data_IF_395622111026
#
_entry.id   IF_395622111026
#
_cell.length_a   1.000
_cell.length_b   1.000
_cell.length_c   1.000
_cell.angle_alpha   90.00
_cell.angle_beta   90.00
_cell.angle_gamma   90.00
#
_symmetry.space_group_name_H-M   'P 1'
#
loop_
_entity.id
_entity.type
_entity.pdbx_description
1 polymer ?
#
# COMPACT_ATOMS: atom_id res chain seq x y z
N UNK A 1 -18.55 -3.56 -11.40
CA UNK A 1 -17.15 -3.07 -11.71
C UNK A 1 -16.28 -3.75 -10.63
N UNK A 2 -15.22 -5.28 -11.43
CA UNK A 2 -15.41 -6.20 -10.29
C UNK A 2 -13.40 -5.36 -10.17
N UNK A 3 -12.62 -4.52 -10.90
CA UNK A 3 -11.76 -4.10 -11.07
C UNK A 3 -11.57 -3.39 -9.55
N UNK A 4 -10.59 -3.85 -8.70
CA UNK A 4 -9.96 -3.13 -7.58
C UNK A 4 -10.72 -2.90 -6.48
N UNK A 5 -10.55 -3.19 -5.42
CA UNK A 5 -10.96 -2.70 -3.88
C UNK A 5 -9.82 -0.71 -4.11
N UNK A 6 -10.67 -0.27 -4.32
CA UNK A 6 -9.67 1.37 -5.05
C UNK A 6 -9.15 1.86 -3.54
N UNK A 7 -9.60 1.85 -2.15
CA UNK A 7 -8.68 1.64 -1.29
C UNK A 7 -7.37 1.65 -1.01
N UNK A 8 -7.05 0.49 -1.86
CA UNK A 8 -5.37 -0.40 -1.48
C UNK A 8 -4.81 -0.14 -3.15
N UNK A 9 -5.50 -0.39 -3.48
CA UNK A 9 -4.86 -0.18 -5.41
C UNK A 9 -4.54 1.17 -5.52
N UNK A 10 -5.78 2.17 -5.47
CA UNK A 10 -5.15 3.10 -6.04
C UNK A 10 -4.07 4.05 -5.35
N UNK A 11 -3.43 3.88 -4.26
CA UNK A 11 -2.20 4.30 -3.55
C UNK A 11 -1.27 4.01 -4.46
N UNK A 12 -1.13 2.24 -4.19
CA UNK A 12 -0.01 1.45 -5.08
C UNK A 12 0.41 2.14 -6.44
N UNK A 13 -0.86 2.30 -7.19
CA UNK A 13 -0.66 2.28 -8.84
C UNK A 13 -0.11 3.95 -8.56
N UNK A 14 -0.78 4.63 -7.34
CA UNK A 14 0.40 5.68 -7.65
C UNK A 14 1.84 5.93 -7.04
N UNK A 15 2.24 5.13 -6.03
CA UNK A 15 3.39 4.79 -5.88
C UNK A 15 3.93 4.46 -7.22
N UNK A 16 3.36 3.52 -7.71
CA UNK A 16 3.98 3.25 -9.21
C UNK A 16 4.37 4.04 -10.19
N UNK A 17 3.46 4.94 -10.32
CA UNK A 17 3.57 6.04 -11.14
C UNK A 17 4.34 7.42 -11.05
N UNK A 18 4.34 7.41 -9.69
CA UNK A 18 5.16 8.22 -8.95
C UNK A 18 6.92 7.92 -8.93
N UNK A 19 7.38 6.80 -8.70
CA UNK A 19 8.78 6.57 -8.38
C UNK A 19 9.20 5.77 -9.06
N UNK A 20 8.33 5.03 -10.50
CA UNK A 20 8.75 3.99 -11.06
C UNK A 20 8.07 3.72 -12.54
N UNK A 21 7.26 4.81 -12.52
CA UNK A 21 6.83 5.12 -13.44
C UNK A 21 8.03 6.23 -15.12
N UNK A 22 8.79 5.43 -16.04
CA UNK A 22 9.99 6.33 -17.07
C UNK A 22 8.90 7.26 -17.61
N UNK A 23 7.30 7.07 -18.21
CA UNK A 23 6.96 7.70 -19.10
C UNK A 23 5.44 7.76 -18.37
N UNK A 24 4.78 8.56 -17.56
CA UNK A 24 3.87 9.11 -16.21
C UNK A 24 3.12 9.29 -16.98
N UNK A 25 2.84 10.32 -18.27
CA UNK A 25 1.84 10.42 -18.73
C UNK A 25 1.22 9.32 -19.57
N UNK A 26 2.09 8.70 -20.42
CA UNK A 26 1.86 7.24 -21.14
C UNK A 26 0.81 6.68 -20.06
N UNK A 27 1.26 6.49 -18.56
CA UNK A 27 1.26 5.18 -17.60
C UNK A 27 -0.56 5.72 -17.28
N UNK A 28 -0.38 7.10 -17.01
CA UNK A 28 -1.80 7.60 -16.55
C UNK A 28 -2.89 7.61 -17.71
N UNK A 29 -2.50 7.69 -19.27
CA UNK A 29 -3.47 8.09 -19.82
C UNK A 29 -4.16 5.97 -20.25
N UNK A 30 -3.11 5.66 -20.32
CA UNK A 30 -3.94 3.88 -20.14
C UNK A 30 -4.19 3.56 -19.06
N UNK A 31 -3.94 3.75 -17.80
CA UNK A 31 -4.75 3.65 -16.41
C UNK A 31 -5.93 3.96 -16.80
N UNK A 32 -6.53 5.62 -17.08
CA UNK A 32 -7.58 5.79 -17.60
C UNK A 32 -8.37 5.08 -18.80
N UNK A 33 -8.01 4.99 -19.58
CA UNK A 33 -8.18 4.08 -20.91
C UNK A 33 -9.10 3.03 -20.54
N UNK A 34 -8.21 2.04 -19.72
CA UNK A 34 -8.61 0.67 -19.29
C UNK A 34 -9.63 0.94 -18.61
N UNK A 35 -9.81 2.00 -17.57
CA UNK A 35 -11.02 1.79 -16.72
C UNK A 35 -11.99 2.88 -17.27
N UNK A 36 -12.38 3.55 -17.87
CA UNK A 36 -12.60 3.51 -18.53
C UNK A 36 -13.21 2.70 -19.52
N UNK A 37 -12.86 1.64 -20.37
CA UNK A 37 -12.78 1.16 -20.74
C UNK A 37 -14.01 0.02 -20.60
N UNK A 38 -13.45 0.04 -19.44
CA UNK A 38 -13.74 -1.38 -18.37
C UNK A 38 -15.31 -0.77 -17.51
N UNK A 39 -15.51 0.59 -17.91
CA UNK A 39 -16.87 0.92 -17.24
C UNK A 39 -18.01 0.87 -18.60
N UNK A 40 -17.10 1.59 -19.58
CA UNK A 40 -18.35 1.60 -20.65
C UNK A 40 -18.81 0.24 -20.89
N UNK A 41 -17.54 -1.41 -20.71
CA UNK A 41 -17.68 -2.47 -20.73
C UNK A 41 -18.95 -3.04 -20.10
N UNK A 42 -18.85 -2.64 -18.65
CA UNK A 42 -19.71 -2.25 -17.59
C UNK A 42 -21.50 -2.43 -17.94
N UNK A 43 -21.12 -1.14 -18.10
CA UNK A 43 -22.18 -0.30 -18.90
C UNK A 43 -22.86 -1.24 -19.80
N UNK A 44 -22.25 -1.54 -21.34
CA UNK A 44 -22.70 -2.07 -22.31
C UNK A 44 -23.14 -3.62 -21.81
N UNK A 45 -22.67 -4.31 -20.95
CA UNK A 45 -22.82 -5.23 -20.53
C UNK A 45 -24.28 -5.68 -19.23
N UNK A 46 -24.60 -4.59 -18.63
CA UNK A 46 -25.17 -4.59 -16.77
C UNK A 46 -26.12 -3.60 -17.06
N UNK A 47 -26.10 -3.07 -17.66
CA UNK A 47 -26.51 -1.25 -18.08
C UNK A 47 -26.26 -0.69 -16.78
N UNK A 48 -26.94 0.57 -16.83
CA UNK A 48 -26.45 1.40 -15.67
C UNK A 48 -26.87 1.33 -14.39
N UNK A 49 -27.99 0.55 -14.47
CA UNK A 49 -28.45 0.39 -12.53
C UNK A 49 -27.40 -0.51 -12.19
N UNK A 50 -26.52 -1.29 -12.45
CA UNK A 50 -25.46 -2.34 -12.02
C UNK A 50 -24.14 -0.70 -11.51
N UNK A 51 -23.92 0.26 -12.59
CA UNK A 51 -23.55 1.34 -11.98
C UNK A 51 -23.51 1.96 -10.94
N UNK A 52 -25.06 2.43 -10.86
CA UNK A 52 -25.93 2.94 -9.46
C UNK A 52 -25.61 2.13 -8.14
N UNK A 53 -25.93 0.99 -8.91
CA UNK A 53 -25.74 0.13 -7.43
C UNK A 53 -24.41 0.14 -7.18
N UNK A 54 -23.42 0.19 -7.61
CA UNK A 54 -22.09 -0.45 -7.41
C UNK A 54 -21.88 1.19 -6.63
N UNK A 55 -21.91 2.28 -7.12
CA UNK A 55 -21.96 3.95 -6.47
C UNK A 55 -22.54 3.95 -5.20
N UNK A 56 -23.83 3.10 -5.01
CA UNK A 56 -24.51 3.31 -3.75
C UNK A 56 -23.67 2.30 -3.02
N UNK A 57 -23.53 0.97 -3.02
CA UNK A 57 -22.86 0.21 -2.67
C UNK A 57 -21.09 0.68 -2.24
N UNK A 58 -20.55 1.58 -3.11
CA UNK A 58 -19.01 2.00 -2.05
C UNK A 58 -19.63 3.06 -1.12
N UNK A 59 -20.85 3.75 -1.33
CA UNK A 59 -21.03 4.60 -0.05
C UNK A 59 -21.75 4.11 1.37
N UNK A 60 -22.49 3.40 1.31
CA UNK A 60 -23.16 2.41 1.97
C UNK A 60 -21.54 1.95 2.97
N UNK A 61 -21.02 0.99 1.81
CA UNK A 61 -19.77 0.32 2.55
C UNK A 61 -19.24 1.18 3.69
N UNK A 62 -19.19 2.52 3.95
CA UNK A 62 -18.29 3.66 4.96
C UNK A 62 -19.48 3.38 6.05
N UNK A 63 -20.56 2.95 5.80
CA UNK A 63 -21.84 3.12 7.05
C UNK A 63 -21.16 0.90 7.85
N UNK A 64 -21.27 0.14 7.09
CA UNK A 64 -21.03 -0.91 7.25
C UNK A 64 -19.52 -1.32 8.03
N UNK A 65 -18.84 -0.41 7.57
CA UNK A 65 -17.60 -0.45 8.19
C UNK A 65 -17.66 -1.56 9.65
N UNK A 66 -19.04 -1.03 10.73
CA UNK A 66 -18.47 -0.97 11.86
C UNK A 66 -19.01 -2.84 12.08
N UNK A 67 -19.26 -3.52 11.09
CA UNK A 67 -19.44 -5.17 11.21
C UNK A 67 -18.71 -5.55 10.63
N UNK A 68 -17.65 -5.32 10.27
CA UNK A 68 -16.01 -5.48 9.67
C UNK A 68 -14.93 -6.13 10.41
N UNK A 69 -14.70 -7.35 10.78
CA UNK A 69 -14.04 -7.62 11.37
C UNK A 69 -12.27 -8.18 10.47
N UNK A 70 -11.42 -8.27 10.86
CA UNK A 70 -10.02 -8.29 10.04
C UNK A 70 -9.60 -7.36 9.32
N UNK A 71 -9.39 -6.23 9.85
CA UNK A 71 -8.92 -4.79 9.58
C UNK A 71 -7.61 -4.61 10.11
N UNK A 72 -6.38 -4.89 8.75
CA UNK A 72 -5.26 -4.05 9.26
C UNK A 72 -4.81 -2.65 9.51
N UNK A 73 -5.49 -2.18 9.13
CA UNK A 73 -5.46 -0.84 9.16
C UNK A 73 -5.55 0.10 10.54
N UNK A 74 -4.86 1.10 10.66
CA UNK A 74 -5.12 1.73 11.82
C UNK A 74 -6.72 2.18 12.39
N UNK A 75 -7.39 1.66 11.31
CA UNK A 75 -8.62 2.26 11.41
C UNK A 75 -9.56 1.07 12.35
N UNK A 76 -8.66 -0.29 12.57
CA UNK A 76 -9.36 -1.64 12.80
C UNK A 76 -9.28 -0.78 14.63
N UNK A 77 -8.60 0.22 15.00
CA UNK A 77 -8.11 0.68 16.45
C UNK A 77 -9.49 0.91 16.70
N UNK A 78 -10.35 2.14 16.12
CA UNK A 78 -11.16 2.98 16.55
C UNK A 78 -12.48 2.89 15.86
N UNK A 79 -12.85 2.06 14.90
CA UNK A 79 -13.48 2.21 13.92
C UNK A 79 -15.46 1.50 14.18
N UNK A 80 -14.81 0.27 15.53
CA UNK A 80 -15.93 -0.17 15.91
C UNK A 80 -16.48 0.46 17.27
N UNK A 81 -15.64 1.59 17.77
CA UNK A 81 -16.39 2.37 19.10
C UNK A 81 -16.42 3.58 18.71
N UNK A 82 -15.81 4.37 17.78
CA UNK A 82 -16.01 6.03 17.63
C UNK A 82 -16.77 6.43 16.88
N UNK A 83 -17.52 7.66 17.32
CA UNK A 83 -18.94 8.28 16.47
C UNK A 83 -18.35 8.65 14.93
N UNK A 84 -19.37 8.61 14.58
CA UNK A 84 -19.37 9.12 12.74
C UNK A 84 -18.58 10.12 12.48
N UNK A 85 -18.62 11.18 13.45
CA UNK A 85 -17.98 12.32 13.21
C UNK A 85 -16.35 12.30 13.36
N UNK A 86 -16.23 11.55 14.65
CA UNK A 86 -14.95 11.33 14.91
C UNK A 86 -13.73 10.46 13.81
N UNK A 87 -14.84 9.25 13.40
CA UNK A 87 -13.99 8.11 12.48
C UNK A 87 -13.93 9.00 11.43
N UNK A 88 -14.79 9.82 10.75
CA UNK A 88 -14.43 10.59 9.41
C UNK A 88 -13.64 11.37 9.43
N UNK A 89 -12.82 12.40 10.95
CA UNK A 89 -11.92 13.33 11.26
C UNK A 89 -10.91 12.33 10.85
N UNK A 90 -10.29 11.02 12.04
CA UNK A 90 -9.47 10.16 11.64
C UNK A 90 -8.71 9.37 10.58
N UNK A 91 -10.24 9.32 9.50
CA UNK A 91 -9.76 8.50 8.42
C UNK A 91 -9.32 9.72 7.44
N UNK A 92 -9.69 10.83 7.82
CA UNK A 92 -9.45 12.25 6.79
C UNK A 92 -7.93 12.21 7.38
N UNK A 93 -7.49 12.06 8.59
CA UNK A 93 -6.55 12.64 9.01
C UNK A 93 -5.13 11.89 8.71
N UNK A 94 -5.79 9.99 8.49
CA UNK A 94 -4.80 9.35 8.42
C UNK A 94 -4.58 9.29 7.03
N UNK A 95 -5.12 9.36 6.08
CA UNK A 95 -5.27 9.39 4.49
C UNK A 95 -4.22 11.08 4.17
N UNK A 96 -5.09 11.92 4.88
CA UNK A 96 -4.38 13.25 4.44
C UNK A 96 -2.93 12.72 5.23
N UNK A 97 -2.21 12.26 6.37
CA UNK A 97 -0.98 12.03 6.51
C UNK A 97 -0.39 11.32 5.57
N UNK A 98 -0.80 10.10 5.04
CA UNK A 98 -0.02 9.09 4.07
C UNK A 98 0.23 9.96 2.63
N UNK A 99 -0.84 10.83 2.18
CA UNK A 99 -0.96 11.50 1.09
C UNK A 99 0.86 12.76 0.98
N UNK A 100 0.59 13.34 2.45
CA UNK A 100 1.75 13.96 2.88
C UNK A 100 3.15 13.47 2.61
N UNK A 101 2.83 12.20 3.74
CA UNK A 101 4.58 11.66 3.41
C UNK A 101 4.95 10.95 2.07
N UNK A 102 3.65 11.09 1.32
CA UNK A 102 4.09 10.66 -0.40
C UNK A 102 4.37 11.78 -1.04
N UNK A 103 3.92 12.56 -1.02
CA UNK A 103 3.76 13.88 -1.41
C UNK A 103 5.43 14.79 -1.39
N UNK A 104 5.51 14.54 0.23
CA UNK A 104 7.12 15.11 0.75
C UNK A 104 7.99 14.23 0.04
N UNK A 105 8.02 12.58 0.28
CA UNK A 105 8.88 11.92 -0.47
C UNK A 105 9.04 12.24 -1.78
N UNK A 106 8.25 12.20 -3.00
CA UNK A 106 8.23 12.64 -4.30
C UNK A 106 8.68 13.61 -4.41
N UNK A 107 8.62 14.39 -3.73
CA UNK A 107 9.30 15.93 -3.76
C UNK A 107 11.24 15.72 -3.65
N UNK A 108 11.40 15.10 -2.76
CA UNK A 108 12.42 15.18 -2.40
C UNK A 108 13.09 13.87 -3.62
N UNK A 109 12.36 13.59 -4.56
CA UNK A 109 12.83 12.19 -5.37
C UNK A 109 12.25 12.56 -6.27
N UNK A 110 12.14 13.64 -6.94
CA UNK A 110 11.40 13.69 -8.25
C UNK A 110 12.49 14.16 -9.12
N UNK A 111 13.51 14.26 -9.11
CA UNK A 111 14.60 14.84 -10.14
C UNK A 111 15.56 13.58 -10.02
N UNK A 112 15.09 12.54 -9.19
CA UNK A 112 16.12 10.98 -9.63
C UNK A 112 15.30 10.30 -10.97
N UNK A 113 16.58 10.29 -11.77
CA UNK A 113 16.49 9.25 -12.96
C UNK A 113 15.57 7.72 -12.70
N UNK A 114 16.50 7.11 -11.37
CA UNK A 114 16.04 6.25 -10.81
C UNK A 114 15.45 6.21 -9.51
N UNK A 115 14.63 5.48 -9.12
CA UNK A 115 14.35 5.71 -7.53
C UNK A 115 14.05 4.05 -7.12
N UNK A 116 15.58 3.78 -6.42
CA UNK A 116 15.65 2.64 -5.88
C UNK A 116 13.98 2.04 -5.06
N UNK A 117 12.93 0.75 -5.16
CA UNK A 117 12.03 -0.05 -4.88
C UNK A 117 12.47 0.07 -3.14
N UNK A 118 13.35 -0.21 -2.26
CA UNK A 118 13.62 -0.10 -1.19
C UNK A 118 13.46 1.14 -0.34
N UNK A 119 13.33 2.31 -1.05
CA UNK A 119 13.44 3.24 -0.80
C UNK A 119 12.10 4.22 -0.54
N UNK A 120 11.11 3.19 -1.17
CA UNK A 120 9.29 3.74 -1.25
C UNK A 120 8.64 2.24 -1.08
N UNK A 121 9.66 1.20 -0.77
CA UNK A 121 8.71 0.45 -0.16
C UNK A 121 7.91 0.61 1.87
N UNK A 122 8.27 1.23 2.20
CA UNK A 122 7.82 1.92 3.64
C UNK A 122 6.30 2.81 3.06
N UNK A 123 6.72 3.21 2.21
CA UNK A 123 5.56 3.75 1.72
C UNK A 123 3.88 3.30 1.33
N UNK A 124 3.95 1.39 0.99
CA UNK A 124 3.10 1.04 1.19
C UNK A 124 2.62 0.22 2.12
N UNK A 125 3.40 0.54 3.23
CA UNK A 125 3.10 0.05 4.65
C UNK A 125 2.32 1.12 5.34
N UNK A 126 2.17 2.68 4.53
CA UNK A 126 1.51 3.27 5.07
C UNK A 126 0.78 3.90 4.83
N UNK A 127 0.74 3.52 3.68
CA UNK A 127 -0.92 3.25 2.85
C UNK A 127 -1.70 1.99 3.11
N UNK A 128 -1.16 1.29 3.37
CA UNK A 128 -1.75 -0.20 4.00
C UNK A 128 -2.40 0.32 5.79
N UNK A 129 -1.60 0.88 6.40
CA UNK A 129 -1.95 1.56 7.61
C UNK A 129 -3.49 2.92 7.40
N UNK A 130 -3.01 3.71 6.64
CA UNK A 130 -4.08 4.66 6.77
C UNK A 130 -5.18 4.40 5.52
N UNK A 131 -5.37 3.63 4.68
CA UNK A 131 -6.36 3.14 3.91
C UNK A 131 -7.48 2.23 4.89
N UNK A 132 -8.64 3.05 4.85
CA UNK A 132 -9.97 2.54 5.68
C UNK A 132 -10.53 1.08 4.55
N UNK A 133 -10.46 0.34 5.85
CA UNK A 133 -11.28 -0.84 4.47
C UNK A 133 -10.50 -1.92 3.77
N UNK A 134 -8.57 -2.14 4.67
CA UNK A 134 -8.25 -2.61 4.19
C UNK A 134 -8.46 -4.28 4.69
N UNK A 135 -8.73 -5.24 4.06
CA UNK A 135 -8.26 -6.41 5.36
C UNK A 135 -7.21 -7.20 5.41
N UNK A 136 -7.20 -8.27 6.07
CA UNK A 136 -6.32 -9.36 6.12
C UNK A 136 -5.66 -9.65 5.04
N UNK A 137 -6.75 -10.32 4.34
CA UNK A 137 -6.59 -10.83 2.57
C UNK A 137 -5.75 -9.75 2.05
N UNK A 138 -5.67 -9.03 2.11
CA UNK A 138 -5.07 -7.89 1.23
C UNK A 138 -3.68 -7.44 1.19
N UNK A 139 -2.97 -7.96 2.87
CA UNK A 139 -1.68 -8.28 3.53
C UNK A 139 -0.46 -8.80 2.01
N UNK A 140 -1.25 -9.26 1.84
CA UNK A 140 -0.28 -10.33 0.16
C UNK A 140 0.25 -9.31 -0.76
N UNK A 141 -0.32 -7.82 -0.83
CA UNK A 141 0.46 -7.01 -1.61
C UNK A 141 1.43 -6.01 -1.09
N UNK A 142 1.79 -6.52 0.32
CA UNK A 142 3.01 -5.73 0.94
C UNK A 142 4.13 -7.29 0.97
N UNK A 143 3.44 -8.36 0.06
CA UNK A 143 4.67 -9.25 -0.58
C UNK A 143 5.75 -8.26 -1.34
N UNK A 144 5.46 -7.22 -2.15
CA UNK A 144 6.21 -6.94 -2.97
C UNK A 144 7.26 -5.77 -2.31
N UNK A 145 7.01 -5.02 -1.37
CA UNK A 145 8.16 -4.29 -0.85
C UNK A 145 8.65 -5.30 0.32
N UNK A 146 8.08 -6.02 0.86
CA UNK A 146 8.73 -7.16 1.20
C UNK A 146 10.15 -7.78 0.60
N UNK A 147 9.66 -8.58 -0.68
CA UNK A 147 10.93 -8.44 -1.46
C UNK A 147 11.68 -7.92 -2.11
N UNK A 148 11.33 -6.42 -1.93
CA UNK A 148 12.11 -5.15 -2.15
C UNK A 148 12.88 -5.25 -1.10
N UNK A 149 12.70 -5.20 0.30
CA UNK A 149 13.37 -4.99 1.70
C UNK A 149 14.59 -6.06 1.43
N UNK A 150 14.18 -7.81 1.01
CA UNK A 150 14.88 -8.57 0.80
C UNK A 150 16.35 -8.56 0.28
N UNK A 151 16.04 -7.95 -0.92
CA UNK A 151 16.82 -7.81 -1.90
C UNK A 151 16.90 -9.04 -3.08
N UNK A 152 17.88 -8.63 -3.93
CA UNK A 152 17.80 -9.07 -4.80
C UNK A 152 18.38 -10.81 -4.31
N UNK A 153 17.87 -11.67 -4.84
CA UNK A 153 18.13 -13.40 -4.54
C UNK A 153 18.04 -13.54 -2.57
N UNK A 154 17.05 -12.43 -1.95
CA UNK A 154 17.28 -12.27 -0.63
C UNK A 154 19.16 -12.26 0.15
N UNK A 155 19.49 -11.46 -0.56
CA UNK A 155 21.13 -11.31 0.00
C UNK A 155 21.13 -10.76 1.15
N UNK A 156 19.64 -9.78 1.52
CA UNK A 156 19.67 -8.65 3.13
C UNK A 156 18.92 -9.71 3.75
N UNK A 157 18.71 -10.88 3.77
CA UNK A 157 17.93 -11.81 4.64
C UNK A 157 18.86 -12.53 6.42
N UNK A 158 19.92 -11.69 5.60
CA UNK A 158 20.41 -11.76 7.19
C UNK A 158 20.81 -10.29 7.94
N UNK A 159 20.02 -9.46 7.60
CA UNK A 159 20.12 -7.88 8.39
C UNK A 159 19.06 -8.20 9.48
N UNK A 160 19.21 -7.65 10.25
CA UNK A 160 18.24 -7.56 11.29
C UNK A 160 16.89 -6.65 10.91
N UNK A 161 17.11 -5.34 10.01
CA UNK A 161 15.79 -5.07 9.76
C UNK A 161 14.81 -5.91 8.92
N UNK A 162 14.91 -6.13 7.74
CA UNK A 162 14.53 -6.95 7.12
C UNK A 162 13.84 -7.86 7.35
N UNK A 163 14.36 -8.80 8.17
CA UNK A 163 14.15 -9.72 9.00
C UNK A 163 12.63 -9.81 9.55
N UNK A 164 13.45 -8.45 10.86
CA UNK A 164 11.93 -8.13 11.58
C UNK A 164 10.94 -7.88 10.87
N UNK A 165 10.64 -6.77 9.64
CA UNK A 165 9.67 -6.89 9.08
C UNK A 165 8.85 -7.74 8.37
N UNK A 166 9.83 -8.74 7.75
CA UNK A 166 9.24 -10.14 7.69
C UNK A 166 8.29 -11.03 8.68
N UNK A 167 9.05 -11.02 9.78
CA UNK A 167 8.98 -11.56 11.04
C UNK A 167 7.52 -10.98 11.71
N UNK A 168 7.35 -9.43 11.53
CA UNK A 168 5.98 -8.80 12.01
C UNK A 168 4.72 -9.23 10.48
N UNK A 169 5.37 -9.17 9.75
CA UNK A 169 3.81 -9.25 8.76
C UNK A 169 3.71 -10.93 8.77
N UNK A 170 4.57 -11.81 8.64
CA UNK A 170 4.27 -13.29 9.02
C UNK A 170 3.94 -13.74 10.40
N UNK A 171 3.69 -12.85 11.49
CA UNK A 171 3.22 -13.00 12.44
C UNK A 171 1.98 -12.13 12.88
N UNK A 172 1.27 -11.45 11.83
CA UNK A 172 0.06 -10.86 11.33
C UNK A 172 -0.95 -11.29 12.03
N UNK A 173 -0.89 -12.70 11.35
CA UNK A 173 -2.14 -13.17 11.00
C UNK A 173 -2.47 -13.77 13.06
N UNK A 174 -1.69 -13.96 13.90
CA UNK A 174 -1.74 -14.33 15.07
C UNK A 174 -3.13 -13.17 15.42
N UNK A 175 -2.70 -12.05 15.37
CA UNK A 175 -3.26 -10.67 15.79
C UNK A 175 -5.24 -11.27 15.25
N UNK A 176 -5.56 -11.68 13.94
CA UNK A 176 -6.92 -12.14 13.93
C UNK A 176 -8.02 -12.28 14.46
N UNK A 177 -7.45 -13.31 15.50
CA UNK A 177 -8.51 -13.71 16.07
C UNK A 177 -8.85 -12.69 17.71
N UNK A 178 -7.64 -12.32 17.91
CA UNK A 178 -7.43 -11.17 18.89
C UNK A 178 -7.87 -9.86 19.49
N UNK A 179 -9.14 -9.36 19.70
CA UNK A 179 -10.57 -8.13 19.25
C UNK A 179 -10.63 -8.14 20.43
N UNK A 180 -9.75 -7.63 22.18
CA UNK A 180 -10.01 -7.14 23.11
C UNK A 180 -10.58 -5.47 22.75
N UNK A 181 -12.10 -5.74 23.38
CA UNK A 181 -12.94 -4.70 23.32
C UNK A 181 -13.58 -4.35 22.19
N UNK A 182 -13.77 -4.91 20.77
CA UNK A 182 -13.69 -4.64 19.25
C UNK A 182 -12.43 -3.85 18.84
N UNK A 183 -11.10 -3.95 19.68
CA UNK A 183 -10.30 -3.69 18.63
C UNK A 183 -9.44 -4.28 17.91
N UNK A 184 -9.49 -4.12 16.63
CA UNK A 184 -8.37 -4.66 16.24
C UNK A 184 -6.86 -4.81 15.67
N UNK A 185 -5.74 -5.92 16.12
CA UNK A 185 -4.59 -5.05 16.50
C UNK A 185 -4.06 -5.17 15.80
N UNK A 186 -3.94 -5.56 14.70
CA UNK A 186 -3.92 -6.87 13.69
C UNK A 186 -2.72 -5.21 12.70
N UNK A 187 -2.88 -3.96 12.61
CA UNK A 187 -2.11 -2.97 12.32
C UNK A 187 -0.98 -2.56 13.34
N UNK A 188 -0.57 -3.56 14.65
CA UNK A 188 -0.29 -3.23 15.61
C UNK A 188 1.37 -4.11 15.20
N UNK A 189 1.06 -5.32 14.54
CA UNK A 189 1.78 -5.79 13.66
C UNK A 189 2.32 -5.12 11.99
N UNK A 190 1.88 -4.22 11.21
CA UNK A 190 1.88 -3.78 10.11
C UNK A 190 2.97 -2.70 10.41
N UNK A 191 2.81 -1.87 11.65
CA UNK A 191 3.46 -0.34 11.94
C UNK A 191 4.81 -0.84 12.13
N UNK A 192 5.33 -1.62 13.27
CA UNK A 192 7.22 -1.86 13.45
C UNK A 192 6.96 -2.59 11.90
N UNK A 193 6.96 -3.25 11.03
CA UNK A 193 7.23 -4.09 9.90
C UNK A 193 7.37 -2.60 9.04
N UNK A 194 6.55 -1.21 8.56
CA UNK A 194 6.67 0.07 8.20
C UNK A 194 7.58 0.50 8.60
N UNK A 195 8.04 0.93 9.84
CA UNK A 195 9.05 1.70 10.80
C UNK A 195 10.25 0.69 10.01
N UNK A 196 10.60 -0.75 10.48
CA UNK A 196 11.76 -1.41 9.66
C UNK A 196 12.16 -0.79 8.10
N UNK A 197 11.28 -1.22 7.95
CA UNK A 197 10.93 -0.78 6.52
C UNK A 197 11.75 0.93 6.22
N UNK A 198 11.34 1.51 6.96
CA UNK A 198 11.38 3.22 6.85
C UNK A 198 13.16 3.44 7.10
N UNK A 199 13.15 3.07 8.20
CA UNK A 199 14.58 2.53 8.77
C UNK A 199 15.84 1.81 7.59
N UNK A 200 15.27 0.98 7.24
CA UNK A 200 16.13 0.04 5.94
C UNK A 200 16.66 1.05 5.28
N UNK A 201 15.25 1.80 4.51
CA UNK A 201 15.27 2.89 3.16
C UNK A 201 16.57 4.04 3.64
N UNK A 202 16.77 3.91 4.84
CA UNK A 202 17.29 5.04 4.86
C UNK A 202 18.77 4.73 5.50
N UNK A 203 19.40 3.53 5.72
CA UNK A 203 20.82 3.41 6.26
C UNK A 203 21.76 2.42 5.02
N UNK A 204 22.85 3.50 5.21
CA UNK A 204 23.66 3.50 3.81
C UNK A 204 24.22 2.13 3.05
N UNK A 205 23.66 0.93 4.29
CA UNK A 205 23.96 -0.33 4.14
C UNK A 205 23.54 -1.20 3.48
N UNK A 206 22.17 -0.90 3.10
CA UNK A 206 21.43 -1.29 2.00
C UNK A 206 21.15 -0.88 1.05
N UNK A 207 22.13 0.35 0.74
CA UNK A 207 22.09 1.59 -0.69
C UNK A 207 22.93 0.99 -1.71
N UNK A 208 24.12 -0.12 -1.65
CA UNK A 208 25.47 0.13 -1.91
C UNK A 208 25.21 -1.14 -3.15
N UNK A 209 24.48 -2.02 -2.92
CA UNK A 209 24.49 -3.09 -3.96
C UNK A 209 23.88 -3.06 -4.98
N UNK A 210 22.55 -1.87 -5.18
CA UNK A 210 21.85 -1.45 -6.12
C UNK A 210 23.08 -0.98 -7.11
N UNK A 211 24.13 -0.45 -6.89
CA UNK A 211 25.23 0.47 -7.57
C UNK A 211 26.15 -0.33 -8.47
N UNK A 212 26.39 -1.55 -8.04
CA UNK A 212 27.32 -2.34 -8.79
C UNK A 212 26.73 -3.15 -10.40
N UNK A 213 25.50 -3.36 -10.40
CA UNK A 213 24.92 -3.65 -11.78
C UNK A 213 25.05 -2.36 -12.87
N UNK A 214 26.18 -1.47 -12.34
CA UNK A 214 26.69 -0.83 -13.87
C UNK A 214 26.25 -1.57 -14.63
N UNK A 215 25.92 -1.05 -16.25
CA UNK A 215 25.93 -1.90 -17.50
C UNK A 215 27.75 -2.37 -17.39
N UNK A 216 27.23 -4.54 -17.37
CA UNK A 216 28.44 -4.92 -17.00
C UNK A 216 29.46 -4.56 -18.70
N UNK A 217 30.07 -3.83 -18.52
CA UNK A 217 31.22 -3.88 -19.58
C UNK A 217 31.31 -5.08 -20.49
N UNK A 218 30.40 -5.02 -21.36
CA UNK A 218 30.12 -6.29 -21.85
C UNK A 218 31.83 -5.97 -22.75
N UNK A 219 32.37 -7.45 -21.90
CA UNK A 219 33.75 -7.73 -22.67
C UNK A 219 33.66 -8.37 -24.28
N UNK A 220 33.99 -7.46 -24.66
CA UNK A 220 34.27 -7.75 -26.16
C UNK A 220 35.29 -8.66 -26.56
N UNK A 221 35.02 -9.85 -26.30
CA UNK A 221 35.94 -11.43 -26.34
C UNK A 221 35.71 -11.38 -28.22
#
# INVERSE_FOLDING_TARGET
>A
LAWVKPPVALPIVLLIVLFHAPARKPMVAGFATATASLLGLTLVTTGWRSLAFWVTGLLSYSHDITIQHEMPSISGLYVMWAPPALRLTLMACQLGGAAALTAVWWWRRRNQTKVAAISVAWLWFVWFLASPYVHFGDEVLLAVPLLALLGREADRITHRLPVFALYMVFFSPLLIIWTPHNLQLLGLMLAPAGIAAYLAARSPRYRLESAADGPGTASTA
#
